data_IF_625789374856
#
_entry.id   IF_625789374856
#
_cell.length_a   1.000
_cell.length_b   1.000
_cell.length_c   1.000
_cell.angle_alpha   90.00
_cell.angle_beta   90.00
_cell.angle_gamma   90.00
#
_symmetry.space_group_name_H-M   'P 1'
#
loop_
_entity.id
_entity.type
_entity.pdbx_description
1 polymer ?
#
# COMPACT_ATOMS: atom_id res chain seq x y z
N UNK A 1 -6.12 10.03 23.49
CA UNK A 1 -5.30 8.98 22.85
C UNK A 1 -5.82 7.72 21.45
N UNK A 2 -7.00 7.62 22.61
CA UNK A 2 -7.61 6.67 21.76
C UNK A 2 -8.24 7.20 20.02
N UNK A 3 -9.06 7.83 20.22
CA UNK A 3 -9.51 8.57 18.81
C UNK A 3 -7.61 8.72 17.49
N UNK A 4 -6.81 9.11 18.01
CA UNK A 4 -5.96 9.00 17.08
C UNK A 4 -5.47 7.89 16.46
N UNK A 5 -5.45 6.60 17.28
CA UNK A 5 -5.28 4.93 17.55
C UNK A 5 -6.59 4.44 16.49
N UNK A 6 -7.76 4.93 16.67
CA UNK A 6 -8.80 4.24 16.13
C UNK A 6 -8.31 5.22 14.51
N UNK A 7 -8.21 6.13 14.07
CA UNK A 7 -8.04 6.98 12.90
C UNK A 7 -6.69 6.42 12.21
N UNK A 8 -5.67 6.08 12.75
CA UNK A 8 -4.46 5.30 12.33
C UNK A 8 -5.04 4.10 12.08
N UNK A 9 -5.66 3.01 13.12
CA UNK A 9 -6.13 1.71 12.50
C UNK A 9 -6.76 1.35 11.01
N UNK A 10 -8.08 2.59 11.11
CA UNK A 10 -8.20 2.87 10.07
C UNK A 10 -7.65 2.97 8.70
N UNK A 11 -6.85 3.82 8.63
CA UNK A 11 -6.35 4.19 7.93
C UNK A 11 -4.78 3.37 7.15
N UNK A 12 -4.49 2.38 8.39
CA UNK A 12 -3.76 1.62 7.47
C UNK A 12 -4.21 0.82 7.17
N UNK A 13 -5.95 0.31 7.61
CA UNK A 13 -6.45 -0.51 6.97
C UNK A 13 -7.04 -0.36 5.49
N UNK A 14 -7.60 0.90 5.54
CA UNK A 14 -7.48 1.59 4.04
C UNK A 14 -6.40 1.36 3.31
N UNK A 15 -5.29 1.59 3.51
CA UNK A 15 -4.24 1.70 2.63
C UNK A 15 -3.54 0.46 2.10
N UNK A 16 -3.75 -0.59 3.26
CA UNK A 16 -3.71 -2.04 2.90
C UNK A 16 -4.66 -2.82 1.80
N UNK A 17 -5.66 -2.76 2.20
CA UNK A 17 -6.80 -2.94 1.18
C UNK A 17 -6.72 -2.20 -0.43
N UNK A 18 -6.28 -1.17 -0.64
CA UNK A 18 -6.10 -0.26 -1.81
C UNK A 18 -4.75 -0.75 -2.42
N UNK A 19 -3.19 -0.74 -1.28
CA UNK A 19 -2.39 -1.66 -2.09
C UNK A 19 -2.97 -3.11 -2.82
N UNK A 20 -3.45 -3.98 -2.06
CA UNK A 20 -3.85 -5.49 -1.99
C UNK A 20 -4.63 -5.65 -3.60
N UNK A 21 -5.15 -4.62 -3.74
CA UNK A 21 -6.28 -4.59 -5.20
C UNK A 21 -5.99 -3.75 -6.03
N UNK A 22 -4.72 -2.95 -6.01
CA UNK A 22 -3.90 -2.07 -7.16
C UNK A 22 -3.39 -3.02 -8.20
N UNK A 23 -2.72 -3.82 -7.82
CA UNK A 23 -2.28 -4.46 -8.93
C UNK A 23 -3.06 -5.80 -10.07
N UNK A 24 -4.34 -6.35 -8.98
CA UNK A 24 -5.14 -6.53 -9.78
C UNK A 24 -6.01 -5.89 -10.32
N UNK A 25 -6.35 -4.61 -10.27
CA UNK A 25 -6.96 -3.88 -11.60
C UNK A 25 -5.80 -3.28 -12.52
N UNK A 26 -4.54 -3.09 -12.43
CA UNK A 26 -3.18 -3.06 -12.92
C UNK A 26 -3.42 -3.80 -14.24
N UNK A 27 -3.44 -5.13 -13.68
CA UNK A 27 -3.45 -6.53 -14.79
C UNK A 27 -4.73 -6.39 -15.21
N UNK A 28 -5.96 -6.56 -14.60
CA UNK A 28 -7.33 -6.07 -15.30
C UNK A 28 -7.23 -4.96 -16.66
N UNK A 29 -6.84 -4.10 -16.09
CA UNK A 29 -6.50 -3.27 -17.49
C UNK A 29 -6.20 -3.28 -18.79
N UNK A 30 -4.27 -4.18 -18.29
CA UNK A 30 -3.44 -4.95 -19.40
C UNK A 30 -3.98 -5.87 -20.37
N UNK A 31 -4.91 -6.27 -19.63
CA UNK A 31 -5.42 -7.54 -20.40
C UNK A 31 -6.56 -7.35 -21.23
N UNK A 32 -7.07 -5.69 -21.34
CA UNK A 32 -7.92 -5.64 -22.37
C UNK A 32 -7.30 -5.74 -23.77
N UNK A 33 -8.22 -6.01 -24.55
CA UNK A 33 -8.09 -5.76 -26.03
C UNK A 33 -8.04 -4.68 -26.87
N UNK A 34 -9.62 -4.38 -26.51
CA UNK A 34 -9.72 -2.37 -26.81
C UNK A 34 -9.02 -1.31 -25.74
N UNK A 35 -8.08 -0.18 -27.32
CA UNK A 35 -7.75 0.48 -25.92
C UNK A 35 -8.20 1.23 -25.54
N UNK A 36 -9.72 1.77 -25.63
CA UNK A 36 -10.50 2.75 -25.16
C UNK A 36 -10.86 2.10 -23.94
N UNK A 37 -11.36 0.90 -24.01
CA UNK A 37 -11.81 -0.04 -22.53
C UNK A 37 -10.13 0.27 -21.51
N UNK A 38 -8.97 0.11 -21.51
CA UNK A 38 -7.94 -0.33 -21.07
C UNK A 38 -8.00 1.52 -20.67
N UNK A 39 -7.30 2.54 -21.44
CA UNK A 39 -7.69 3.74 -21.12
C UNK A 39 -8.36 4.24 -19.48
N UNK A 40 -9.92 3.70 -20.21
CA UNK A 40 -10.94 4.40 -18.91
C UNK A 40 -10.91 3.06 -17.99
N UNK A 41 -10.05 2.08 -17.89
CA UNK A 41 -9.95 1.21 -16.08
C UNK A 41 -8.39 2.01 -15.97
N UNK A 42 -7.78 2.14 -16.67
CA UNK A 42 -6.37 2.82 -16.03
C UNK A 42 -6.81 4.42 -15.32
N UNK A 43 -7.89 5.09 -16.12
CA UNK A 43 -8.25 6.46 -15.25
C UNK A 43 -8.92 6.08 -13.87
N UNK A 44 -9.43 5.42 -13.89
CA UNK A 44 -9.84 4.13 -12.36
C UNK A 44 -8.98 4.10 -11.71
N UNK A 45 -8.05 3.25 -11.89
CA UNK A 45 -6.58 2.91 -11.23
C UNK A 45 -5.97 4.10 -10.52
N UNK A 46 -5.68 5.38 -11.48
CA UNK A 46 -5.28 6.37 -11.27
C UNK A 46 -5.93 7.05 -10.14
N UNK A 47 -7.28 7.45 -10.65
CA UNK A 47 -8.50 7.73 -9.55
C UNK A 47 -8.11 7.34 -8.07
N UNK A 48 -8.19 5.91 -8.28
CA UNK A 48 -8.26 5.00 -6.67
C UNK A 48 -7.12 5.31 -5.56
N UNK A 49 -6.16 5.03 -7.09
CA UNK A 49 -4.30 6.10 -6.13
C UNK A 49 -4.46 6.95 -5.66
N UNK A 50 -4.70 8.24 -6.17
CA UNK A 50 -4.44 9.50 -5.74
C UNK A 50 -5.77 9.95 -5.13
N UNK A 51 -6.70 9.34 -5.15
CA UNK A 51 -7.95 10.08 -4.01
C UNK A 51 -8.23 9.27 -3.04
N UNK A 52 -8.08 7.95 -3.01
CA UNK A 52 -8.06 6.84 -1.97
C UNK A 52 -6.74 5.74 -1.10
N UNK A 53 -5.69 5.83 -2.29
CA UNK A 53 -4.75 5.33 -1.51
C UNK A 53 -3.59 5.94 -1.02
N UNK A 54 -3.60 7.13 -2.35
CA UNK A 54 -2.19 7.57 -1.27
C UNK A 54 -2.35 9.14 -0.29
N UNK A 55 -3.89 9.42 0.12
CA UNK A 55 -4.72 9.50 1.28
C UNK A 55 -4.63 9.18 2.24
N UNK A 56 -5.07 7.51 2.40
CA UNK A 56 -5.19 6.84 3.16
C UNK A 56 -3.11 6.47 3.88
N UNK A 57 -2.51 6.50 3.11
CA UNK A 57 -0.97 6.36 3.44
C UNK A 57 -0.52 7.44 3.68
N UNK A 58 -0.68 8.88 4.20
CA UNK A 58 -0.35 9.99 4.82
C UNK A 58 -1.01 10.04 5.82
N UNK A 59 -2.29 9.89 6.12
CA UNK A 59 -2.92 9.57 7.24
C UNK A 59 -2.91 8.66 8.15
N UNK A 60 -2.37 7.44 7.52
CA UNK A 60 -1.59 5.92 8.28
C UNK A 60 -0.06 6.67 8.79
N UNK A 61 0.68 7.49 8.32
CA UNK A 61 1.81 7.94 8.34
C UNK A 61 2.02 9.21 9.43
N UNK A 62 1.09 10.14 9.58
CA UNK A 62 1.19 11.14 10.11
C UNK A 62 0.24 10.78 11.66
N UNK A 63 -0.93 9.82 11.15
CA UNK A 63 -1.16 9.36 12.80
C UNK A 63 -0.25 8.53 13.49
N UNK A 64 0.52 7.93 12.59
CA UNK A 64 1.73 6.76 13.09
C UNK A 64 2.57 7.72 14.15
N UNK A 65 3.49 8.51 13.44
CA UNK A 65 3.85 9.24 13.59
C UNK A 65 4.13 10.16 14.79
N UNK A 66 2.51 10.52 14.87
CA UNK A 66 2.10 11.60 16.18
C UNK A 66 2.01 10.67 17.22
N UNK A 67 1.19 9.50 17.59
CA UNK A 67 1.35 8.62 18.53
C UNK A 67 2.30 8.02 19.15
N UNK A 68 3.85 7.88 18.27
CA UNK A 68 4.97 7.54 18.32
C UNK A 68 5.77 8.88 19.28
N UNK A 69 5.50 10.33 18.63
CA UNK A 69 5.86 10.91 19.91
C UNK A 69 4.90 11.59 20.68
N UNK A 70 4.01 11.10 20.76
CA UNK A 70 3.75 11.49 22.10
C UNK A 70 3.73 10.03 23.22
N UNK A 71 4.33 8.94 23.16
CA UNK A 71 4.41 7.78 23.78
C UNK A 71 6.16 8.03 24.11
N UNK A 72 7.11 9.17 23.76
CA UNK A 72 8.17 8.87 24.14
C UNK A 72 8.77 7.16 23.85
N UNK A 73 8.48 6.16 23.55
CA UNK A 73 8.88 4.94 23.27
C UNK A 73 10.16 4.81 22.19
N UNK A 74 11.21 4.96 22.75
CA UNK A 74 12.28 4.56 21.76
C UNK A 74 12.98 3.10 21.60
N UNK A 75 11.79 1.85 21.99
CA UNK A 75 12.35 0.04 21.72
C UNK A 75 12.68 -0.37 20.43
N UNK A 76 13.90 -1.48 20.57
CA UNK A 76 13.56 -1.53 19.49
C UNK A 76 12.33 -2.64 18.56
N UNK A 77 11.49 -2.39 19.23
CA UNK A 77 10.03 -2.84 18.60
C UNK A 77 9.86 -1.90 17.80
N UNK A 78 9.38 -0.84 18.25
CA UNK A 78 9.01 0.60 17.23
C UNK A 78 9.84 0.48 15.68
N UNK A 79 11.75 0.12 16.04
CA UNK A 79 12.49 0.17 14.73
C UNK A 79 11.73 -0.91 13.90
N UNK A 80 11.49 -1.92 14.44
CA UNK A 80 10.89 -2.64 13.65
C UNK A 80 9.28 -2.44 13.08
N UNK A 81 8.85 -2.05 13.91
CA UNK A 81 7.60 -1.07 13.23
C UNK A 81 7.14 -0.13 12.01
N UNK A 82 8.61 0.84 12.02
CA UNK A 82 8.70 1.57 11.16
C UNK A 82 9.60 0.88 9.91
N UNK A 83 10.31 0.12 10.02
CA UNK A 83 11.01 -0.82 8.81
C UNK A 83 9.76 -1.58 8.22
N UNK A 84 8.92 -2.16 8.65
CA UNK A 84 7.49 -2.49 7.90
C UNK A 84 6.95 -1.28 7.03
N UNK A 85 6.71 -0.38 8.00
CA UNK A 85 5.67 1.21 7.84
C UNK A 85 6.97 1.10 6.06
N UNK A 86 7.87 0.99 6.82
CA UNK A 86 8.97 2.02 4.89
C UNK A 86 8.88 0.83 4.03
N UNK A 87 8.80 -0.41 3.94
CA UNK A 87 8.39 -1.38 3.05
C UNK A 87 7.21 -1.10 2.23
N UNK A 88 6.13 -0.72 2.71
CA UNK A 88 4.60 -0.56 2.47
C UNK A 88 4.81 0.89 1.95
N UNK A 89 5.93 2.07 2.31
CA UNK A 89 5.70 3.03 1.65
C UNK A 89 6.42 2.45 0.02
N UNK A 90 7.52 1.51 -0.07
CA UNK A 90 7.99 1.66 -1.06
C UNK A 90 7.33 0.47 -2.00
N UNK A 91 6.23 -0.06 -1.54
CA UNK A 91 5.19 -1.08 -2.24
C UNK A 91 4.03 0.00 -2.82
N UNK A 92 3.63 1.43 -2.05
CA UNK A 92 3.06 2.12 -2.91
C UNK A 92 3.54 3.32 -3.77
N UNK A 93 4.66 3.45 -3.49
CA UNK A 93 5.87 3.85 -4.18
C UNK A 93 6.09 3.17 -5.81
N UNK A 94 5.67 1.89 -6.03
CA UNK A 94 6.25 0.86 -6.46
C UNK A 94 5.05 0.77 -7.71
N UNK A 95 4.55 1.07 -7.18
CA UNK A 95 2.30 1.15 -7.44
C UNK A 95 2.38 2.10 -8.71
N UNK A 96 2.92 2.55 -7.79
CA UNK A 96 2.24 4.65 -8.75
C UNK A 96 3.28 4.15 -9.52
N UNK A 97 5.04 3.68 -9.63
CA UNK A 97 5.29 3.74 -10.90
C UNK A 97 5.29 2.94 -11.76
N UNK A 98 4.59 1.51 -11.44
CA UNK A 98 4.09 0.70 -12.12
C UNK A 98 2.42 1.68 -13.70
N UNK A 99 2.36 2.20 -12.18
CA UNK A 99 0.87 2.66 -13.30
C UNK A 99 0.98 4.21 -14.15
N UNK A 100 2.27 4.69 -14.11
CA UNK A 100 2.63 5.43 -14.76
C UNK A 100 3.79 4.94 -16.19
N UNK A 101 4.82 3.72 -15.97
CA UNK A 101 4.64 2.93 -16.79
C UNK A 101 4.21 1.69 -17.66
N UNK A 102 3.03 1.49 -16.96
CA UNK A 102 1.99 0.31 -17.95
C UNK A 102 2.17 0.67 -19.58
N UNK A 103 1.72 1.90 -19.94
CA UNK A 103 1.28 2.33 -21.56
C UNK A 103 2.76 1.93 -22.11
N UNK A 104 4.02 1.56 -21.69
CA UNK A 104 4.78 1.84 -22.68
C UNK A 104 5.31 0.05 -22.38
N UNK A 105 5.18 -0.35 -21.67
CA UNK A 105 5.72 -2.07 -20.82
C UNK A 105 4.84 -2.72 -21.54
N UNK A 106 5.62 -3.94 -21.55
CA UNK A 106 4.60 -5.71 -22.33
C UNK A 106 4.22 -5.63 -21.14
N UNK A 107 2.65 -6.74 -21.78
CA UNK A 107 1.58 -7.01 -20.74
C UNK A 107 2.41 -8.26 -20.22
N UNK A 108 3.68 -8.66 -20.43
CA UNK A 108 3.79 -10.06 -19.96
C UNK A 108 4.70 -9.41 -18.33
N UNK A 109 5.24 -8.39 -18.63
CA UNK A 109 6.70 -7.32 -17.98
C UNK A 109 5.76 -6.79 -16.62
N UNK A 110 4.36 -6.34 -17.05
CA UNK A 110 3.35 -5.60 -16.41
C UNK A 110 2.92 -6.37 -15.62
N UNK A 111 2.27 -7.80 -15.31
CA UNK A 111 1.81 -9.08 -14.97
C UNK A 111 2.82 -8.82 -13.99
N UNK A 112 4.22 -9.68 -14.28
CA UNK A 112 4.95 -9.75 -13.56
C UNK A 112 5.57 -9.03 -12.07
N UNK A 113 5.13 -7.82 -12.96
CA UNK A 113 5.93 -6.65 -11.76
C UNK A 113 4.48 -6.39 -10.66
N UNK A 114 3.13 -6.87 -11.61
CA UNK A 114 1.75 -6.53 -10.59
C UNK A 114 2.20 -8.02 -9.56
N UNK A 115 2.53 -8.95 -10.00
CA UNK A 115 2.59 -10.47 -9.03
C UNK A 115 3.49 -9.91 -8.00
N UNK A 116 4.66 -10.04 -8.25
CA UNK A 116 5.62 -9.71 -7.35
C UNK A 116 5.70 -8.83 -6.42
N UNK A 117 4.57 -7.51 -6.70
CA UNK A 117 4.16 -6.64 -5.89
C UNK A 117 2.88 -7.16 -4.94
N UNK A 118 2.18 -7.84 -5.74
CA UNK A 118 1.18 -8.72 -4.94
C UNK A 118 1.63 -9.18 -4.35
N UNK A 119 2.43 -10.32 -3.94
CA UNK A 119 3.06 -11.23 -3.16
C UNK A 119 3.70 -10.92 -2.12
N UNK A 120 4.42 -9.32 -2.19
CA UNK A 120 5.49 -8.39 -1.17
C UNK A 120 4.09 -7.74 -0.20
N UNK A 121 3.04 -7.33 -1.14
CA UNK A 121 2.04 -6.62 -0.23
C UNK A 121 1.64 -7.76 1.06
N UNK A 122 1.01 -9.10 0.29
CA UNK A 122 0.76 -10.22 1.05
C UNK A 122 1.90 -10.37 2.46
N UNK A 123 3.53 -10.68 1.61
CA UNK A 123 4.04 -10.96 2.98
C UNK A 123 3.79 -9.99 3.83
N UNK A 124 4.21 -8.94 3.65
CA UNK A 124 4.37 -7.75 4.63
C UNK A 124 2.79 -7.22 5.58
N UNK A 125 1.54 -7.61 5.29
CA UNK A 125 0.45 -7.76 6.08
C UNK A 125 0.58 -8.72 7.06
N UNK A 126 1.03 -9.92 6.47
CA UNK A 126 1.19 -11.27 7.02
C UNK A 126 2.69 -10.68 8.44
N UNK A 127 3.63 -10.13 7.85
CA UNK A 127 4.62 -10.32 9.12
C UNK A 127 4.12 -9.09 10.13
N UNK A 128 3.31 -8.18 9.42
CA UNK A 128 2.67 -6.48 10.69
C UNK A 128 1.92 -7.57 11.67
N UNK A 129 0.86 -8.21 11.06
CA UNK A 129 0.15 -8.95 11.54
C UNK A 129 0.70 -9.62 12.58
N UNK A 130 2.22 -10.61 12.33
CA UNK A 130 2.58 -11.55 13.19
C UNK A 130 3.66 -10.64 14.37
N UNK A 131 4.28 -9.41 13.63
CA UNK A 131 4.64 -8.82 14.72
C UNK A 131 4.04 -8.27 15.64
N UNK A 132 2.77 -7.53 15.75
CA UNK A 132 1.39 -6.90 16.11
C UNK A 132 1.57 -8.10 17.25
N UNK A 133 1.45 -9.25 16.78
CA UNK A 133 0.87 -10.63 18.07
C UNK A 133 2.07 -10.80 18.74
N UNK A 134 3.22 -10.84 18.28
CA UNK A 134 4.09 -11.22 18.92
C UNK A 134 4.91 -9.95 20.14
N UNK A 135 4.30 -9.53 20.43
CA UNK A 135 4.50 -8.08 21.63
C UNK A 135 4.70 -8.46 22.27
N UNK A 136 5.84 -8.61 23.15
CA UNK A 136 5.44 -9.04 24.69
C UNK A 136 5.03 -7.77 25.35
N UNK A 137 3.82 -8.79 25.97
CA UNK A 137 2.65 -7.86 26.89
C UNK A 137 3.47 -6.94 27.94
#
# INVERSE_FOLDING_TARGET
>A
MVWLLLLHIVAVLCWCASLLYLPALIVSSASQQSTSVQQRLMDVVVMIYKLFTTPAALIAIISGTTIFLLEEIADSWLILKLTLVFFLVLCHAFSGWIILHNQQASYKKVILSCLFLGIGIVTLILTIIWVVLTKPF
#
